data_IF_957460101412
#
_entry.id   IF_957460101412
#
_cell.length_a   1.000
_cell.length_b   1.000
_cell.length_c   1.000
_cell.angle_alpha   90.00
_cell.angle_beta   90.00
_cell.angle_gamma   90.00
#
_symmetry.space_group_name_H-M   'P 1'
#
loop_
_entity.id
_entity.type
_entity.pdbx_description
1 polymer ?
#
# COMPACT_ATOMS: atom_id res chain seq x y z
N UNK A 1 -7.62 34.91 -7.05
CA UNK A 1 -6.29 34.66 -6.97
C UNK A 1 -6.23 32.98 -7.30
N UNK A 2 -5.73 33.10 -8.49
CA UNK A 2 -5.37 32.08 -9.19
C UNK A 2 -4.25 31.50 -8.76
N UNK A 3 -3.98 30.07 -7.68
CA UNK A 3 -3.18 29.30 -7.48
C UNK A 3 -2.88 28.63 -8.49
N UNK A 4 -1.23 29.10 -9.40
CA UNK A 4 -1.00 28.33 -9.98
C UNK A 4 -0.18 27.16 -9.57
N UNK A 5 -0.41 25.52 -9.13
CA UNK A 5 -0.30 24.86 -9.24
C UNK A 5 1.03 24.69 -9.67
N UNK A 6 1.98 24.77 -9.07
CA UNK A 6 3.83 24.36 -9.39
C UNK A 6 3.33 23.09 -9.81
N UNK A 7 3.59 22.78 -11.27
CA UNK A 7 3.85 21.25 -11.85
C UNK A 7 5.19 20.70 -10.86
N UNK A 8 5.19 19.40 -10.32
CA UNK A 8 6.38 19.33 -9.22
C UNK A 8 7.30 18.81 -10.76
N UNK A 9 8.31 18.37 -10.08
CA UNK A 9 9.54 18.26 -10.87
C UNK A 9 9.45 16.84 -11.87
N UNK A 10 9.83 16.22 -12.94
CA UNK A 10 9.71 15.02 -13.48
C UNK A 10 9.82 13.98 -12.99
N UNK A 11 11.17 14.16 -11.71
CA UNK A 11 11.41 12.90 -11.35
C UNK A 11 10.66 12.55 -10.22
N UNK A 12 10.29 13.55 -9.54
CA UNK A 12 9.16 13.34 -8.08
C UNK A 12 8.02 13.22 -9.24
N UNK A 13 7.48 13.32 -10.36
CA UNK A 13 5.92 12.72 -11.14
C UNK A 13 6.74 11.14 -10.90
N UNK A 14 7.52 10.86 -11.56
CA UNK A 14 7.94 8.99 -11.77
C UNK A 14 7.86 8.77 -10.78
N UNK A 15 8.37 9.13 -9.78
CA UNK A 15 8.11 8.59 -8.18
C UNK A 15 7.02 8.37 -7.81
N UNK A 16 6.29 9.20 -7.75
CA UNK A 16 4.76 8.99 -7.26
C UNK A 16 4.03 7.98 -8.33
N UNK A 17 4.50 8.02 -10.02
CA UNK A 17 3.70 6.87 -10.52
C UNK A 17 4.36 5.46 -10.62
N UNK A 18 5.71 5.27 -9.94
CA UNK A 18 6.28 4.37 -9.14
C UNK A 18 5.71 3.25 -8.02
N UNK A 19 5.36 4.54 -6.90
CA UNK A 19 4.77 4.26 -5.79
C UNK A 19 3.60 3.87 -6.23
N UNK A 20 2.72 4.15 -7.23
CA UNK A 20 1.41 4.23 -7.62
C UNK A 20 1.37 2.21 -7.94
N UNK A 21 2.15 2.17 -8.94
CA UNK A 21 2.43 0.76 -9.53
C UNK A 21 2.77 -0.02 -8.87
N UNK A 22 3.69 0.03 -7.84
CA UNK A 22 3.89 -0.98 -6.38
C UNK A 22 2.85 -1.25 -5.60
N UNK A 23 2.10 -0.39 -5.87
CA UNK A 23 1.19 -0.27 -4.39
C UNK A 23 0.24 -1.03 -5.45
N UNK A 24 -0.48 -0.57 -6.74
CA UNK A 24 -1.28 -1.62 -7.51
C UNK A 24 -1.30 -2.94 -7.63
N UNK A 25 0.07 -3.61 -7.99
CA UNK A 25 0.82 -4.78 -8.02
C UNK A 25 0.88 -5.55 -6.69
N UNK A 26 0.55 -4.40 -5.68
CA UNK A 26 0.45 -5.73 -3.78
C UNK A 26 -0.90 -5.88 -3.94
N UNK A 27 -1.62 -4.69 -4.42
CA UNK A 27 -2.85 -5.12 -4.40
C UNK A 27 -3.96 -5.92 -5.37
N UNK A 28 -2.85 -6.33 -5.98
CA UNK A 28 -3.64 -7.64 -7.29
C UNK A 28 -2.93 -8.98 -6.41
N UNK A 29 -1.70 -8.81 -6.00
CA UNK A 29 -1.11 -9.87 -5.56
C UNK A 29 -2.01 -10.95 -4.50
N UNK A 30 -2.90 -9.48 -3.32
CA UNK A 30 -3.51 -9.84 -2.65
C UNK A 30 -5.01 -9.91 -2.42
N UNK A 31 -5.20 -10.01 -3.49
CA UNK A 31 -6.48 -9.78 -4.30
C UNK A 31 -6.50 -11.70 -4.71
N UNK A 32 -5.12 -11.85 -5.53
CA UNK A 32 -4.65 -13.54 -5.51
C UNK A 32 -5.27 -14.54 -4.63
N UNK A 33 -4.26 -14.03 -3.44
CA UNK A 33 -4.15 -14.52 -2.10
C UNK A 33 -6.15 -14.92 -1.30
N UNK A 34 -6.55 -13.34 -1.81
CA UNK A 34 -7.70 -13.58 -0.97
C UNK A 34 -9.12 -14.32 -2.15
N UNK A 35 -8.66 -14.57 -3.02
CA UNK A 35 -9.57 -15.16 -3.65
C UNK A 35 -8.98 -17.04 -4.58
N UNK A 36 -7.53 -16.64 -3.89
CA UNK A 36 -7.10 -18.43 -4.25
C UNK A 36 -7.83 -19.24 -3.27
N UNK A 37 -8.28 -20.86 -4.12
CA UNK A 37 -8.97 -22.12 -2.64
C UNK A 37 -8.12 -22.42 -1.73
N UNK A 38 -6.47 -22.44 -2.60
CA UNK A 38 -5.57 -22.88 -1.03
C UNK A 38 -5.26 -22.40 0.32
N UNK A 39 -5.18 -23.23 1.18
CA UNK A 39 -5.09 -22.55 2.66
C UNK A 39 -3.64 -21.86 2.46
N UNK A 40 -3.45 -20.48 3.67
CA UNK A 40 -3.03 -19.56 3.87
C UNK A 40 -1.53 -20.01 4.36
N UNK A 41 -0.23 -19.97 4.07
CA UNK A 41 1.18 -20.57 4.26
C UNK A 41 1.60 -19.24 4.57
N UNK A 42 2.42 -19.25 5.90
CA UNK A 42 2.77 -18.05 7.04
C UNK A 42 4.15 -18.99 6.36
N UNK A 43 4.87 -17.85 5.68
CA UNK A 43 6.70 -17.89 5.63
C UNK A 43 7.43 -17.72 7.16
N UNK A 44 8.20 -18.76 7.19
CA UNK A 44 9.04 -18.97 8.39
C UNK A 44 10.37 -18.69 7.66
N UNK A 45 11.41 -17.59 8.74
CA UNK A 45 12.53 -17.38 8.68
C UNK A 45 13.07 -18.18 8.85
N UNK A 46 12.75 -19.95 9.27
CA UNK A 46 13.74 -20.91 10.24
C UNK A 46 13.36 -21.71 8.90
N UNK A 47 12.97 -21.90 7.90
CA UNK A 47 12.53 -23.15 6.34
C UNK A 47 11.53 -23.89 7.24
N UNK A 48 10.24 -23.40 8.38
CA UNK A 48 9.69 -24.37 8.43
C UNK A 48 8.25 -23.40 8.07
N UNK A 49 7.62 -23.62 7.11
CA UNK A 49 6.47 -23.00 6.54
C UNK A 49 5.02 -23.76 7.33
N UNK A 50 4.47 -22.92 8.06
CA UNK A 50 3.49 -22.83 8.71
C UNK A 50 1.68 -22.80 8.37
N UNK A 51 1.30 -23.53 7.78
CA UNK A 51 0.07 -23.69 6.94
C UNK A 51 -1.03 -23.59 8.25
N UNK A 52 -2.12 -22.67 7.51
CA UNK A 52 -3.24 -22.24 8.26
C UNK A 52 -3.93 -23.25 8.45
N UNK A 53 -4.97 -23.58 9.43
CA UNK A 53 -6.25 -24.54 8.83
C UNK A 53 -7.42 -23.44 8.86
N UNK A 54 -8.25 -24.59 7.86
CA UNK A 54 -9.52 -23.98 7.10
C UNK A 54 -9.80 -22.93 7.51
N UNK A 55 -10.23 -22.77 8.89
CA UNK A 55 -11.01 -21.02 9.58
C UNK A 55 -9.97 -20.17 9.43
N UNK A 56 -8.86 -20.54 10.43
CA UNK A 56 -7.38 -19.43 9.91
C UNK A 56 -7.31 -18.67 9.04
N UNK A 57 -7.53 -19.64 7.52
CA UNK A 57 -7.59 -19.26 6.67
C UNK A 57 -8.31 -18.48 5.96
N UNK A 58 -9.67 -19.31 5.89
CA UNK A 58 -10.44 -18.08 5.88
C UNK A 58 -10.70 -16.93 6.90
N UNK A 59 -10.23 -16.37 7.72
CA UNK A 59 -10.33 -15.34 8.42
C UNK A 59 -9.36 -15.04 7.89
N UNK A 60 -8.28 -14.87 7.88
CA UNK A 60 -7.25 -14.01 7.05
C UNK A 60 -7.46 -13.57 5.75
N UNK A 61 -7.94 -14.40 5.01
CA UNK A 61 -8.99 -13.88 3.72
C UNK A 61 -9.56 -12.74 3.29
N UNK A 62 -10.30 -12.96 4.45
CA UNK A 62 -11.52 -11.90 4.88
C UNK A 62 -11.06 -10.85 5.54
N UNK A 63 -10.12 -11.02 6.24
CA UNK A 63 -8.99 -9.54 6.40
C UNK A 63 -8.78 -8.99 5.59
N UNK A 64 -7.86 -9.60 4.74
CA UNK A 64 -7.62 -8.96 3.35
C UNK A 64 -8.44 -8.18 2.27
N UNK A 65 -9.57 -9.05 2.14
CA UNK A 65 -10.78 -8.71 1.89
C UNK A 65 -11.15 -6.97 2.18
N UNK A 66 -11.65 -6.81 3.49
CA UNK A 66 -11.94 -5.80 4.00
C UNK A 66 -10.69 -4.73 3.95
N UNK A 67 -9.78 -4.96 4.14
CA UNK A 67 -8.65 -4.26 4.11
C UNK A 67 -8.51 -3.69 2.33
N UNK A 68 -8.48 -4.74 1.91
CA UNK A 68 -8.53 -4.09 -0.30
C UNK A 68 -9.83 -3.31 -0.26
N UNK A 69 -10.74 -3.62 0.26
CA UNK A 69 -11.97 -2.78 0.15
C UNK A 69 -11.92 -0.86 0.91
N UNK A 70 -11.02 -1.11 1.58
CA UNK A 70 -11.20 0.20 2.30
C UNK A 70 -10.28 1.20 1.77
N UNK A 71 -8.98 0.62 0.89
CA UNK A 71 -7.82 1.18 0.74
C UNK A 71 -8.50 2.14 -0.66
N UNK A 72 -8.20 3.36 -0.44
CA UNK A 72 -8.80 4.49 -1.39
C UNK A 72 -10.47 4.61 -1.57
N UNK A 73 -11.32 4.02 -1.00
CA UNK A 73 -12.47 4.56 -0.53
C UNK A 73 -12.44 5.59 0.60
N UNK A 74 -11.96 6.07 1.37
CA UNK A 74 -11.52 6.99 2.21
C UNK A 74 -10.20 8.27 1.77
N UNK A 75 -10.92 9.23 1.36
CA UNK A 75 -9.96 10.19 1.21
C UNK A 75 -9.27 10.49 2.33
N UNK A 76 -7.75 10.16 2.16
CA UNK A 76 -6.66 10.15 3.73
C UNK A 76 -6.66 11.54 3.67
N UNK A 77 -6.88 12.62 4.80
CA UNK A 77 -6.27 14.21 4.88
C UNK A 77 -5.55 14.12 6.10
N UNK A 78 -4.28 14.42 5.89
CA UNK A 78 -3.43 15.11 7.38
C UNK A 78 -4.10 16.16 8.25
N UNK A 79 -4.41 16.20 9.27
CA UNK A 79 -5.07 17.02 10.14
C UNK A 79 -4.23 18.29 10.64
N UNK A 80 -2.83 18.16 9.94
CA UNK A 80 -1.42 19.42 9.94
C UNK A 80 -1.38 19.46 8.82
N UNK A 81 -1.46 20.21 7.82
CA UNK A 81 -0.14 20.53 6.58
C UNK A 81 0.99 19.82 7.28
N UNK A 82 1.46 18.56 6.59
CA UNK A 82 3.14 18.68 6.44
C UNK A 82 3.54 20.20 6.04
N UNK A 83 4.63 20.32 6.99
CA UNK A 83 5.08 21.64 6.93
C UNK A 83 5.79 21.34 5.80
N UNK A 84 5.76 22.78 4.53
CA UNK A 84 6.37 22.86 3.50
C UNK A 84 8.03 22.14 3.78
N UNK A 85 8.68 21.19 2.79
CA UNK A 85 9.96 20.58 2.64
C UNK A 85 10.68 21.75 2.09
N UNK A 86 11.12 22.50 3.07
CA UNK A 86 12.48 23.79 3.28
C UNK A 86 13.19 22.54 2.26
N UNK A 87 13.71 23.14 1.00
CA UNK A 87 14.96 22.89 0.58
C UNK A 87 16.34 23.09 0.95
N UNK A 88 16.21 24.49 1.67
CA UNK A 88 17.49 25.41 2.14
C UNK A 88 17.65 24.03 3.41
N UNK A 89 16.96 23.11 4.17
CA UNK A 89 18.39 22.55 5.00
C UNK A 89 18.88 21.36 4.28
N UNK A 90 18.98 20.97 3.35
CA UNK A 90 19.88 20.40 2.56
C UNK A 90 21.20 20.81 1.86
N UNK A 91 21.26 22.37 1.96
CA UNK A 91 23.05 22.96 1.79
C UNK A 91 23.82 23.51 2.89
N UNK A 92 24.00 22.50 3.38
CA UNK A 92 25.02 22.72 4.46
C UNK A 92 26.46 21.59 4.25
#
# INVERSE_FOLDING_TARGET
MRIQTEAAPIEVAKLVEDAIFWFEQRIETLNDIANCEANVVLASTNGKESKLNDEQSRAFKAGIKTAISIIGKFPLSLEHSTKQFNVDDFEA
#
